data_IF_581141097695
#
_entry.id   IF_581141097695
#
_cell.length_a   1.000
_cell.length_b   1.000
_cell.length_c   1.000
_cell.angle_alpha   90.00
_cell.angle_beta   90.00
_cell.angle_gamma   90.00
#
_symmetry.space_group_name_H-M   'P 1'
#
loop_
_entity.id
_entity.type
_entity.pdbx_description
1 polymer ?
#
# COMPACT_ATOMS: atom_id res chain seq x y z
N UNK A 1 -11.28 1.22 17.35
CA UNK A 1 -10.00 1.12 16.58
C UNK A 1 -9.85 -0.38 16.34
N UNK A 2 -9.96 -1.75 17.08
CA UNK A 2 -9.17 -2.51 16.71
C UNK A 2 -9.87 -3.77 15.41
N UNK A 3 -11.20 -3.28 15.22
CA UNK A 3 -11.89 -3.96 13.78
C UNK A 3 -11.67 -3.22 12.80
N UNK A 4 -11.30 -2.08 12.95
CA UNK A 4 -11.13 -1.37 11.59
C UNK A 4 -10.01 -1.32 11.18
N UNK A 5 -8.59 -1.63 12.16
CA UNK A 5 -7.41 -2.12 11.71
C UNK A 5 -7.35 -3.87 11.54
N UNK A 6 -8.19 -4.19 12.20
CA UNK A 6 -8.14 -6.25 11.66
C UNK A 6 -8.94 -5.91 10.06
N UNK A 7 -9.77 -5.19 9.49
CA UNK A 7 -10.53 -4.89 8.26
C UNK A 7 -9.34 -4.55 7.22
N UNK A 8 -8.12 -3.34 7.58
CA UNK A 8 -7.46 -2.86 7.04
C UNK A 8 -6.37 -3.97 6.77
N UNK A 9 -6.16 -4.67 7.57
CA UNK A 9 -4.82 -6.01 7.50
C UNK A 9 -5.31 -6.81 6.94
N UNK A 10 -6.59 -7.62 6.45
CA UNK A 10 -6.67 -8.54 5.78
C UNK A 10 -7.18 -7.66 4.48
N UNK A 11 -7.41 -6.45 4.41
CA UNK A 11 -7.78 -5.82 3.07
C UNK A 11 -6.38 -5.98 2.31
N UNK A 12 -5.33 -5.56 2.76
CA UNK A 12 -4.09 -5.62 2.38
C UNK A 12 -3.17 -6.76 2.28
N UNK A 13 -3.43 -7.76 2.75
CA UNK A 13 -3.31 -9.30 2.96
C UNK A 13 -3.34 -9.69 1.89
N UNK A 14 -5.29 -9.82 1.32
CA UNK A 14 -5.81 -9.84 -0.22
C UNK A 14 -5.19 -9.38 -1.15
N UNK A 15 -5.03 -7.68 -0.82
CA UNK A 15 -3.95 -7.03 -2.21
C UNK A 15 -2.77 -7.37 -2.37
N UNK A 16 -2.38 -7.60 -1.38
CA UNK A 16 -0.65 -8.24 -1.59
C UNK A 16 -0.99 -10.05 -2.11
N UNK A 17 -1.39 -10.29 -2.04
CA UNK A 17 -1.32 -11.91 -2.59
C UNK A 17 -1.89 -12.16 -3.55
N UNK A 18 -2.64 -11.12 -4.10
CA UNK A 18 -3.20 -11.52 -5.60
C UNK A 18 -1.82 -10.46 -6.41
N UNK A 19 -1.40 -9.33 -5.83
CA UNK A 19 -0.90 -8.87 -6.78
C UNK A 19 0.87 -9.58 -6.74
N UNK A 20 1.15 -10.63 -5.95
CA UNK A 20 2.31 -11.57 -5.63
C UNK A 20 1.76 -12.44 -7.18
N UNK A 21 0.44 -12.94 -7.57
CA UNK A 21 0.20 -14.06 -7.80
C UNK A 21 0.01 -13.08 -9.51
N UNK A 22 -0.38 -12.17 -9.76
CA UNK A 22 -0.17 -10.98 -10.91
C UNK A 22 1.29 -10.56 -11.39
N UNK A 23 1.86 -10.18 -10.59
CA UNK A 23 2.44 -9.58 -10.47
C UNK A 23 4.04 -10.05 -11.46
N UNK A 24 4.19 -11.37 -11.47
CA UNK A 24 5.28 -12.35 -12.61
C UNK A 24 4.54 -12.52 -14.03
N UNK A 25 3.72 -12.33 -14.44
CA UNK A 25 2.85 -11.92 -15.61
C UNK A 25 2.87 -11.02 -16.09
N UNK A 26 3.24 -10.17 -15.59
CA UNK A 26 2.85 -8.38 -16.02
C UNK A 26 4.53 -8.65 -16.49
N UNK A 27 4.85 -7.26 -17.35
CA UNK A 27 6.10 -7.27 -18.30
C UNK A 27 7.08 -6.43 -17.52
N UNK A 28 7.96 -6.91 -17.18
CA UNK A 28 9.40 -6.21 -16.37
C UNK A 28 9.25 -4.98 -16.49
N UNK A 29 8.81 -3.68 -17.59
CA UNK A 29 8.17 -2.39 -17.23
C UNK A 29 7.29 -2.41 -16.63
N UNK A 30 6.13 -2.91 -16.43
CA UNK A 30 5.03 -2.62 -15.48
C UNK A 30 5.37 -3.23 -14.41
N UNK A 31 6.11 -4.02 -14.09
CA UNK A 31 6.66 -4.52 -12.56
C UNK A 31 7.54 -3.05 -12.37
N UNK A 32 8.56 -2.51 -13.09
CA UNK A 32 9.37 -1.38 -12.80
C UNK A 32 7.85 -0.15 -12.42
N UNK A 33 7.31 -0.07 -13.00
CA UNK A 33 6.22 1.06 -12.86
C UNK A 33 5.70 0.77 -11.58
N UNK A 34 5.26 -0.68 -11.24
CA UNK A 34 3.98 -0.60 -9.96
C UNK A 34 5.44 -0.49 -8.64
N UNK A 35 6.54 -0.82 -8.90
CA UNK A 35 7.52 -0.66 -7.71
C UNK A 35 7.73 0.81 -7.72
N UNK A 36 7.71 1.73 -8.26
CA UNK A 36 8.01 3.24 -8.92
C UNK A 36 6.35 3.76 -7.83
N UNK A 37 5.51 3.70 -7.99
CA UNK A 37 3.89 3.66 -7.62
C UNK A 37 4.09 3.62 -6.19
N UNK A 38 4.33 2.37 -5.55
CA UNK A 38 4.76 1.88 -4.37
C UNK A 38 5.72 2.92 -3.36
N UNK A 39 6.55 3.07 -3.93
CA UNK A 39 7.65 4.12 -3.29
C UNK A 39 6.76 5.35 -3.30
N UNK A 40 6.43 5.67 -4.69
CA UNK A 40 5.60 6.93 -4.47
C UNK A 40 4.27 6.89 -3.47
N UNK A 41 3.28 6.11 -3.40
CA UNK A 41 2.44 5.77 -2.09
C UNK A 41 3.02 5.92 -0.47
N UNK A 42 4.09 5.40 -0.81
CA UNK A 42 5.28 5.30 0.87
C UNK A 42 5.46 6.64 1.42
N UNK A 43 6.18 7.36 0.30
CA UNK A 43 6.62 8.90 0.72
C UNK A 43 4.62 10.01 1.02
N UNK A 44 4.11 9.46 -0.07
CA UNK A 44 2.76 10.44 0.17
C UNK A 44 2.27 10.08 1.23
N UNK A 45 1.69 8.47 2.14
CA UNK A 45 1.52 7.98 3.13
C UNK A 45 2.65 8.37 4.40
N UNK A 46 4.12 8.65 4.13
CA UNK A 46 4.58 9.12 5.14
C UNK A 46 4.16 10.89 5.62
N UNK A 47 4.28 11.45 4.46
CA UNK A 47 3.84 13.13 4.83
C UNK A 47 2.10 13.03 5.16
N UNK A 48 1.35 12.50 4.69
CA UNK A 48 -0.22 12.26 5.05
C UNK A 48 -0.12 11.73 6.28
N UNK A 49 0.47 10.86 6.90
CA UNK A 49 0.71 10.14 8.29
C UNK A 49 1.10 11.10 9.09
N UNK A 50 1.89 12.26 9.08
CA UNK A 50 2.73 12.99 9.62
C UNK A 50 0.92 13.70 10.22
N UNK A 51 0.18 14.59 8.81
CA UNK A 51 -0.32 15.59 9.25
C UNK A 51 -2.01 14.86 9.71
N UNK A 52 -2.02 13.65 9.44
CA UNK A 52 -2.80 12.97 10.08
C UNK A 52 -3.04 12.43 11.81
N UNK A 53 -1.71 12.14 11.97
CA UNK A 53 -1.63 12.33 13.35
C UNK A 53 -1.17 13.68 14.14
N UNK A 54 -1.27 14.55 13.38
CA UNK A 54 -1.15 15.87 14.04
C UNK A 54 -2.48 16.45 14.39
N UNK A 55 -2.93 16.34 13.02
CA UNK A 55 -4.70 16.19 13.26
C UNK A 55 -5.32 15.96 14.43
N UNK A 56 -5.33 14.60 15.02
CA UNK A 56 -6.18 13.84 15.65
C UNK A 56 -5.06 14.09 17.07
N UNK A 57 -4.04 14.56 17.38
CA UNK A 57 -4.06 15.36 18.61
C UNK A 57 -3.79 16.64 19.08
#
# INVERSE_FOLDING_TARGET
MGRYISGMVAGLAVGATIGMIVMPQLDRKTQKKIKKAGYKLLNFAEESYGDIIDFIN
#
